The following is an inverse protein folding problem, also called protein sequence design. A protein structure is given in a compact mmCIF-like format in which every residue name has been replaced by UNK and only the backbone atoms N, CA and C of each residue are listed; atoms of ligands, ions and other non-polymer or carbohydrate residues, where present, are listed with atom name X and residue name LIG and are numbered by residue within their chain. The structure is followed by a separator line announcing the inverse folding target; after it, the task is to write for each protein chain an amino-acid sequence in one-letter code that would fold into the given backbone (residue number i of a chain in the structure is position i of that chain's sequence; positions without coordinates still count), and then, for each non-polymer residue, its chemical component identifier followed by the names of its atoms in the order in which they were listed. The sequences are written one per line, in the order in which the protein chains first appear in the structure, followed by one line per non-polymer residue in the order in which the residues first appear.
data_IF_758125181380
#
_entry.id   IF_758125181380
#
_cell.length_a   1.000
_cell.length_b   1.000
_cell.length_c   1.000
_cell.angle_alpha   90.00
_cell.angle_beta   90.00
_cell.angle_gamma   90.00
#
_symmetry.space_group_name_H-M   'P 1'
#
loop_
_entity.id
_entity.type
_entity.pdbx_description
1 polymer ?
#
# COMPACT_ATOMS: atom_id res chain seq x y z
N UNK A 1 29.86 -44.26 -4.54
CA UNK A 1 29.11 -43.61 -3.94
C UNK A 1 28.23 -42.58 -4.32
N UNK A 2 27.00 -43.02 -5.58
CA UNK A 2 26.72 -42.66 -6.40
C UNK A 2 25.19 -43.04 -6.92
N UNK A 3 24.65 -42.32 -7.02
CA UNK A 3 23.30 -42.17 -7.28
C UNK A 3 21.46 -42.80 -7.26
N UNK A 4 20.60 -41.96 -6.99
CA UNK A 4 19.42 -41.84 -7.70
C UNK A 4 18.62 -43.35 -6.75
N UNK A 5 17.45 -43.18 -6.58
CA UNK A 5 15.88 -43.60 -7.74
C UNK A 5 14.72 -42.43 -8.16
N UNK A 6 14.68 -42.24 -9.30
CA UNK A 6 13.89 -42.99 -10.00
C UNK A 6 12.10 -42.78 -10.16
N UNK A 7 12.02 -42.19 -10.97
CA UNK A 7 10.28 -41.88 -11.55
C UNK A 7 9.23 -43.12 -12.45
N UNK A 8 8.24 -42.54 -12.37
CA UNK A 8 6.68 -43.31 -12.52
C UNK A 8 6.43 -44.59 -12.57
N UNK A 9 5.04 -44.61 -13.33
CA UNK A 9 3.64 -44.37 -13.34
C UNK A 9 2.53 -44.81 -13.13
N UNK A 10 1.63 -44.34 -13.22
CA UNK A 10 -0.04 -44.27 -13.84
C UNK A 10 -1.05 -45.00 -13.23
N UNK A 11 -2.22 -43.92 -13.82
CA UNK A 11 -3.54 -43.98 -13.93
C UNK A 11 -4.18 -45.42 -13.15
N UNK A 12 -5.70 -45.09 -13.06
CA UNK A 12 -7.27 -45.33 -13.29
C UNK A 12 -7.64 -46.25 -12.57
N UNK A 13 -9.09 -45.59 -11.77
CA UNK A 13 -10.28 -45.65 -11.69
C UNK A 13 -11.41 -44.94 -12.07
N UNK A 14 -12.28 -45.08 -12.85
CA UNK A 14 -13.79 -44.16 -13.15
C UNK A 14 -14.92 -44.74 -12.38
N UNK A 15 -15.31 -43.67 -11.47
CA UNK A 15 -16.70 -44.22 -11.30
C UNK A 15 -17.99 -43.12 -11.48
N UNK A 16 -18.66 -42.36 -12.26
CA UNK A 16 -19.34 -42.02 -13.01
C UNK A 16 -20.77 -42.01 -11.70
N UNK A 17 -21.30 -41.26 -11.00
CA UNK A 17 -22.62 -40.66 -10.67
C UNK A 17 -23.04 -39.24 -9.98
N UNK A 18 -24.10 -38.51 -10.44
CA UNK A 18 -24.29 -37.32 -10.56
C UNK A 18 -24.94 -36.73 -9.21
N UNK A 19 -24.94 -35.67 -9.22
CA UNK A 19 -25.79 -34.04 -8.06
C UNK A 19 -26.53 -34.36 -6.97
N UNK A 20 -26.87 -33.46 -6.35
CA UNK A 20 -26.71 -31.72 -6.47
C UNK A 20 -26.20 -31.12 -4.76
N UNK A 21 -25.93 -30.03 -5.22
CA UNK A 21 -26.50 -28.93 -4.78
C UNK A 21 -25.53 -28.40 -3.30
N UNK A 22 -25.12 -27.92 -2.61
CA UNK A 22 -24.84 -27.42 -1.62
C UNK A 22 -23.77 -26.56 -1.53
N UNK A 23 -24.07 -25.26 -0.94
CA UNK A 23 -22.47 -24.22 -1.48
C UNK A 23 -22.02 -24.21 -0.31
N UNK A 24 -20.50 -24.90 -0.36
CA UNK A 24 -19.58 -24.45 0.69
C UNK A 24 -18.87 -23.41 0.40
N UNK A 25 -19.26 -22.19 0.12
CA UNK A 25 -17.87 -20.80 -0.38
C UNK A 25 -17.66 -20.78 1.95
N UNK A 26 -16.03 -21.11 1.54
CA UNK A 26 -15.23 -20.72 2.63
C UNK A 26 -14.42 -19.80 1.62
N UNK A 27 -14.29 -18.36 1.99
CA UNK A 27 -13.12 -17.98 2.79
C UNK A 27 -13.93 -17.53 4.16
N UNK A 28 -13.77 -17.94 5.83
CA UNK A 28 -13.45 -17.19 6.40
C UNK A 28 -13.03 -16.33 5.81
N UNK A 29 -13.26 -14.96 5.99
CA UNK A 29 -12.00 -13.95 6.06
C UNK A 29 -12.98 -12.90 7.70
N UNK A 30 -12.21 -13.60 8.23
CA UNK A 30 -12.81 -12.64 9.57
C UNK A 30 -12.15 -11.41 9.39
N UNK A 31 -13.69 -10.46 9.89
CA UNK A 31 -13.64 -9.17 9.46
C UNK A 31 -13.26 -8.92 11.07
N UNK A 32 -12.16 -8.65 11.20
CA UNK A 32 -11.54 -7.76 12.57
C UNK A 32 -12.05 -6.42 12.26
N UNK A 33 -12.69 -6.09 12.12
CA UNK A 33 -13.85 -4.76 12.38
C UNK A 33 -13.08 -3.74 12.90
N UNK A 34 -12.18 -3.30 12.62
CA UNK A 34 -11.40 -2.43 12.59
C UNK A 34 -11.68 -1.50 11.69
N UNK A 35 -12.90 -1.26 11.39
CA UNK A 35 -13.46 0.39 10.05
C UNK A 35 -12.90 1.22 10.90
N UNK A 36 -11.89 1.94 9.76
CA UNK A 36 -11.16 3.39 9.97
C UNK A 36 -12.39 4.19 11.01
N UNK A 37 -12.24 5.07 12.07
CA UNK A 37 -12.94 5.72 12.63
C UNK A 37 -12.70 7.22 12.67
N UNK A 38 -11.81 7.77 11.57
CA UNK A 38 -12.44 8.95 11.09
C UNK A 38 -13.05 9.01 9.96
N UNK A 39 -12.87 10.27 9.33
CA UNK A 39 -14.05 10.55 8.73
C UNK A 39 -13.89 9.90 6.98
N UNK A 40 -14.49 9.08 6.58
CA UNK A 40 -14.53 8.43 5.38
C UNK A 40 -15.17 9.48 4.61
N UNK A 41 -14.60 10.99 4.12
CA UNK A 41 -15.07 11.58 3.64
C UNK A 41 -14.37 12.57 2.53
N UNK A 42 -14.30 13.08 0.92
CA UNK A 42 -13.54 13.67 1.01
C UNK A 42 -12.80 14.91 1.43
N UNK A 43 -11.90 15.33 0.72
CA UNK A 43 -10.67 16.22 2.16
C UNK A 43 -11.99 17.69 1.62
N UNK A 44 -11.79 18.13 3.23
CA UNK A 44 -12.18 20.02 2.98
C UNK A 44 -11.15 20.29 2.05
N UNK A 45 -11.89 21.49 1.36
CA UNK A 45 -11.20 22.23 0.32
C UNK A 45 -9.87 22.57 0.27
N UNK A 46 -9.81 23.18 1.47
CA UNK A 46 -8.64 24.39 2.53
C UNK A 46 -7.59 22.82 2.14
N UNK A 47 -7.72 21.65 3.25
CA UNK A 47 -6.53 20.97 3.41
C UNK A 47 -6.21 20.41 1.99
N UNK A 48 -7.43 19.81 1.12
CA UNK A 48 -6.96 19.41 -0.62
C UNK A 48 -5.82 20.77 -1.25
N UNK A 49 -6.29 21.56 -0.87
CA UNK A 49 -4.88 22.86 -1.57
C UNK A 49 -3.91 22.55 -0.58
N UNK A 50 -3.81 22.91 0.46
CA UNK A 50 -2.90 22.76 1.50
C UNK A 50 -1.52 21.29 1.22
N UNK A 51 -2.37 19.94 1.13
CA UNK A 51 -1.69 19.42 0.39
C UNK A 51 -1.01 19.29 -0.75
N UNK A 52 -1.86 19.84 -1.65
CA UNK A 52 -1.05 20.12 -3.15
C UNK A 52 -0.40 20.70 -2.68
N UNK A 53 -0.28 22.21 -2.42
CA UNK A 53 0.97 23.21 -2.28
C UNK A 53 2.22 22.14 -1.08
N UNK A 54 2.02 21.26 -0.53
CA UNK A 54 2.61 20.31 0.52
C UNK A 54 3.68 19.16 -0.36
N UNK A 55 2.93 18.98 -1.59
CA UNK A 55 3.57 18.23 -2.34
C UNK A 55 4.17 18.56 -3.35
N UNK A 56 3.82 20.14 -3.66
CA UNK A 56 3.94 20.73 -5.07
C UNK A 56 6.02 21.34 -4.47
N UNK A 57 5.85 21.24 -3.22
CA UNK A 57 7.55 21.84 -2.59
C UNK A 57 8.14 20.28 -1.74
N UNK A 58 7.19 19.29 -2.27
CA UNK A 58 8.36 18.06 -1.37
C UNK A 58 9.40 17.84 -2.07
N UNK A 59 10.66 17.75 -1.52
CA UNK A 59 11.63 17.55 -1.98
C UNK A 59 12.67 16.02 -0.94
N UNK A 60 13.53 15.61 -1.48
CA UNK A 60 13.77 14.27 -1.02
C UNK A 60 15.26 14.50 -0.28
N UNK A 61 14.96 15.56 0.55
CA UNK A 61 15.69 16.54 1.56
C UNK A 61 15.16 15.51 3.13
N UNK A 62 15.77 15.59 3.99
CA UNK A 62 14.91 14.28 5.13
C UNK A 62 14.17 15.94 6.00
N UNK A 63 14.13 17.21 5.29
CA UNK A 63 13.69 18.27 6.20
C UNK A 63 12.24 18.91 5.76
N UNK A 64 12.68 18.13 4.25
CA UNK A 64 11.21 18.63 3.61
C UNK A 64 9.96 17.07 3.68
N UNK A 65 10.94 16.22 3.88
CA UNK A 65 9.68 14.94 4.15
C UNK A 65 9.30 14.77 5.55
N UNK A 66 10.27 15.31 6.68
CA UNK A 66 9.90 15.85 8.09
C UNK A 66 8.68 16.50 8.33
N UNK A 67 9.43 18.03 7.39
CA UNK A 67 8.04 18.93 7.88
C UNK A 67 6.48 18.30 6.83
N UNK A 68 6.48 17.84 5.43
CA UNK A 68 5.25 17.22 5.39
C UNK A 68 4.84 16.03 6.07
N UNK A 69 5.72 15.18 6.80
CA UNK A 69 5.16 14.54 7.92
C UNK A 69 4.48 14.94 9.19
N UNK A 70 5.23 16.19 9.44
CA UNK A 70 4.17 17.12 10.63
C UNK A 70 2.98 17.10 10.22
N UNK A 71 3.13 18.24 9.45
CA UNK A 71 1.87 18.64 8.83
C UNK A 71 0.41 17.51 8.18
N UNK A 72 1.03 16.38 7.79
CA UNK A 72 -0.24 14.61 7.83
C UNK A 72 -0.30 14.27 8.94
N UNK A 73 0.54 14.39 10.08
CA UNK A 73 0.34 13.68 11.68
C UNK A 73 -0.84 14.30 12.25
N UNK A 74 -1.05 15.58 11.95
CA UNK A 74 -1.57 17.12 12.67
C UNK A 74 -2.72 17.02 11.85
N UNK A 75 -3.28 16.28 10.86
CA UNK A 75 -4.28 15.74 10.27
C UNK A 75 -4.75 14.30 10.36
N UNK A 76 -3.99 13.93 11.09
CA UNK A 76 -4.29 12.12 11.02
C UNK A 76 -6.33 11.69 11.15
N UNK A 77 -7.29 13.06 11.60
CA UNK A 77 -8.18 12.18 11.39
C UNK A 77 -9.11 12.03 9.89
N UNK A 78 -8.18 12.70 9.05
CA UNK A 78 -8.16 12.50 7.29
C UNK A 78 -7.24 11.65 6.71
N UNK A 79 -6.79 10.78 7.50
CA UNK A 79 -5.68 9.86 7.08
C UNK A 79 -6.21 9.27 5.87
N UNK A 80 -7.47 8.47 5.74
CA UNK A 80 -7.45 7.63 4.40
C UNK A 80 -8.11 8.97 3.28
N UNK A 81 -8.72 10.02 3.31
CA UNK A 81 -8.55 10.83 2.38
C UNK A 81 -7.19 11.01 2.19
N UNK A 82 -6.46 11.68 2.63
CA UNK A 82 -4.77 12.25 2.73
C UNK A 82 -4.24 10.82 1.79
N UNK A 83 -4.49 9.69 2.58
CA UNK A 83 -3.53 8.70 1.28
C UNK A 83 -4.43 8.12 0.64
N UNK A 84 -5.87 8.62 -0.13
CA UNK A 84 -5.92 8.44 -1.10
C UNK A 84 -5.30 9.38 -2.26
N UNK A 85 -5.34 10.88 -1.88
CA UNK A 85 -4.95 12.05 -2.66
C UNK A 85 -3.40 12.09 -3.01
N UNK A 86 -2.60 11.69 -2.05
CA UNK A 86 -1.06 10.97 -2.32
C UNK A 86 -1.11 9.76 -3.22
N UNK A 87 -2.31 9.07 -3.47
CA UNK A 87 -2.13 7.71 -4.26
C UNK A 87 -2.99 8.75 -5.66
N UNK A 88 -3.35 9.31 -5.97
CA UNK A 88 -3.64 9.74 -6.79
C UNK A 88 -2.93 11.13 -7.25
N UNK A 89 -2.11 11.29 -6.28
CA UNK A 89 -0.61 12.65 -7.04
C UNK A 89 0.73 11.82 -7.85
N UNK A 90 0.21 10.44 -7.80
CA UNK A 90 1.63 9.46 -8.00
C UNK A 90 0.90 9.25 -9.03
N UNK A 91 -0.29 9.07 -9.43
CA UNK A 91 -1.01 8.86 -10.50
C UNK A 91 -0.63 9.66 -11.83
N UNK A 92 -1.03 10.96 -10.94
CA UNK A 92 -1.37 12.25 -11.96
C UNK A 92 0.01 13.06 -12.56
N UNK A 93 1.28 12.17 -11.81
CA UNK A 93 2.53 12.21 -12.06
C UNK A 93 3.11 11.84 -12.97
N UNK A 94 4.22 12.20 -13.60
CA UNK A 94 5.21 11.29 -14.69
C UNK A 94 6.19 11.40 -14.35
N UNK A 95 6.65 12.30 -13.24
CA UNK A 95 8.21 12.09 -12.65
C UNK A 95 8.56 11.23 -11.55
N UNK A 96 9.47 10.38 -12.03
CA UNK A 96 9.87 9.00 -11.36
C UNK A 96 10.88 9.62 -9.93
N UNK A 97 11.15 11.14 -10.36
CA UNK A 97 11.94 11.44 -8.52
C UNK A 97 11.05 12.17 -7.72
N UNK A 98 9.89 12.58 -8.11
CA UNK A 98 8.81 13.45 -7.38
C UNK A 98 7.91 12.09 -6.91
N UNK A 99 7.83 11.02 -7.66
CA UNK A 99 7.28 9.80 -7.32
C UNK A 99 8.03 9.33 -5.77
N UNK A 100 9.31 9.06 -6.18
CA UNK A 100 10.23 8.51 -4.97
C UNK A 100 9.91 8.87 -3.85
N UNK A 101 10.13 11.10 -3.89
CA UNK A 101 9.86 11.54 -2.61
C UNK A 101 8.52 11.30 -2.16
N UNK A 102 7.01 11.32 -2.24
CA UNK A 102 5.63 10.68 -2.18
C UNK A 102 5.95 9.66 -1.12
N UNK A 103 7.24 8.27 -2.04
CA UNK A 103 7.62 7.30 -1.07
C UNK A 103 8.08 7.27 0.00
N UNK A 104 8.87 8.21 0.16
CA UNK A 104 9.53 8.41 1.54
C UNK A 104 9.22 9.37 2.17
N UNK A 105 8.00 10.02 1.84
CA UNK A 105 6.58 11.14 2.63
C UNK A 105 5.99 9.45 3.28
N UNK A 106 5.52 8.87 2.49
CA UNK A 106 4.55 7.80 3.02
C UNK A 106 5.45 6.98 4.28
N UNK A 107 6.42 6.17 4.07
CA UNK A 107 7.70 5.73 4.04
C UNK A 107 7.64 5.86 5.61
N UNK A 108 8.38 7.57 5.89
CA UNK A 108 8.36 8.03 6.90
C UNK A 108 7.02 8.07 7.94
N UNK A 109 5.82 8.20 7.54
CA UNK A 109 4.61 8.71 7.73
C UNK A 109 4.37 6.86 8.70
N UNK A 110 4.37 6.06 7.88
CA UNK A 110 4.31 4.52 8.35
C UNK A 110 5.08 3.95 9.21
N UNK A 111 6.72 4.62 9.04
CA UNK A 111 7.68 3.95 10.20
C UNK A 111 7.42 4.77 11.57
N UNK A 112 7.40 5.77 11.42
CA UNK A 112 6.67 7.21 13.04
C UNK A 112 5.39 6.43 13.47
N UNK A 113 4.30 5.95 13.27
CA UNK A 113 3.35 5.40 13.11
C UNK A 113 3.21 3.99 14.14
N UNK A 114 4.29 3.70 13.33
CA UNK A 114 4.56 2.05 13.85
C UNK A 114 5.48 1.62 15.36
N UNK A 115 6.32 3.06 15.29
CA UNK A 115 6.97 3.49 16.32
C UNK A 115 6.59 3.87 17.53
N UNK A 116 5.08 4.61 17.59
CA UNK A 116 4.10 4.90 18.25
C UNK A 116 3.36 3.96 19.14
N UNK A 117 3.31 2.20 18.49
CA UNK A 117 2.12 1.45 18.64
C UNK A 117 2.74 1.06 20.38
N UNK A 118 2.28 0.54 20.88
CA UNK A 118 2.61 0.11 21.86
C UNK A 118 2.58 -1.31 21.88
N UNK A 119 1.18 -1.94 20.98
CA UNK A 119 2.00 -3.45 20.23
C UNK A 119 1.95 -3.04 18.62
N UNK A 120 2.88 -3.99 18.30
CA UNK A 120 3.14 -3.67 16.92
C UNK A 120 2.08 -4.23 15.70
N UNK A 121 1.53 -5.37 16.68
CA UNK A 121 0.39 -5.97 15.83
C UNK A 121 -0.82 -5.10 15.52
N UNK A 122 -1.00 -4.18 16.18
CA UNK A 122 -2.45 -3.69 16.00
C UNK A 122 -1.78 -2.39 14.76
N UNK A 123 -2.94 -2.57 13.65
CA UNK A 123 -2.83 -1.37 12.96
C UNK A 123 -3.20 0.40 13.04
N UNK A 124 -2.84 1.32 13.47
CA UNK A 124 -3.31 2.78 13.54
C UNK A 124 -3.77 3.04 12.30
N UNK A 125 -4.53 3.80 12.35
CA UNK A 125 -5.16 4.49 11.34
C UNK A 125 -4.54 5.00 10.33
N UNK A 126 -3.15 5.51 10.72
CA UNK A 126 -2.19 5.69 9.17
C UNK A 126 -2.74 4.82 9.05
N UNK A 127 -1.70 3.08 9.16
CA UNK A 127 -1.64 2.12 8.32
C UNK A 127 -2.61 1.24 8.24
N UNK A 128 -3.94 1.31 8.73
CA UNK A 128 -4.87 1.37 8.10
C UNK A 128 -5.72 2.02 6.65
N UNK A 129 -5.19 3.54 6.48
CA UNK A 129 -5.73 4.13 5.42
C UNK A 129 -4.45 4.32 3.95
N UNK A 130 -3.31 3.66 4.75
CA UNK A 130 -2.28 3.34 3.81
C UNK A 130 -2.11 1.85 3.51
N UNK A 131 -2.70 1.22 3.76
CA UNK A 131 -3.12 -0.46 3.36
C UNK A 131 -4.29 -0.64 1.69
N UNK A 132 -4.87 0.35 1.78
CA UNK A 132 -5.71 -0.15 0.04
C UNK A 132 -4.65 0.55 -0.89
N UNK A 133 -4.27 1.85 -0.65
CA UNK A 133 -3.25 2.71 -1.55
C UNK A 133 -2.02 2.15 -2.22
N UNK A 134 -1.54 1.64 -1.00
CA UNK A 134 0.19 1.58 -1.05
C UNK A 134 0.67 0.36 -2.36
N UNK A 135 -0.42 -0.56 -2.35
CA UNK A 135 0.46 -1.45 -3.48
C UNK A 135 0.26 -0.89 -4.67
N UNK A 136 -0.26 0.14 -4.98
CA UNK A 136 -0.76 0.66 -6.32
C UNK A 136 -0.14 1.76 -6.80
N UNK A 137 0.28 2.55 -5.53
CA UNK A 137 1.45 3.80 -5.44
C UNK A 137 2.53 2.66 -6.14
N UNK A 138 3.20 1.86 -5.26
CA UNK A 138 4.55 0.90 -5.19
C UNK A 138 4.46 0.44 -6.60
N UNK A 139 3.46 -0.02 -7.36
CA UNK A 139 3.14 -0.64 -8.78
C UNK A 139 3.50 0.36 -9.70
N UNK A 140 3.26 1.40 -9.36
CA UNK A 140 3.03 2.44 -10.66
C UNK A 140 3.78 2.77 -10.59
N UNK A 141 5.36 2.92 -9.54
CA UNK A 141 6.72 3.87 -9.53
C UNK A 141 7.27 2.53 -10.32
N UNK A 142 7.24 1.36 -9.29
CA UNK A 142 8.00 0.35 -10.21
C UNK A 142 7.74 -0.41 -11.98
N UNK A 143 6.67 -0.10 -12.02
CA UNK A 143 6.29 -0.07 -13.39
C UNK A 143 6.73 0.93 -14.41
N UNK A 144 7.21 1.90 -14.06
CA UNK A 144 7.82 3.04 -14.65
C UNK A 144 8.98 2.62 -15.40
N UNK A 145 9.14 2.81 -17.18
CA UNK A 145 10.16 2.22 -18.11
C UNK A 145 11.34 3.00 -17.51
N UNK A 146 11.63 3.86 -16.98
CA UNK A 146 12.22 4.91 -16.51
C UNK A 146 13.48 3.97 -15.09
N UNK A 147 12.30 3.67 -14.25
CA UNK A 147 13.07 3.04 -13.06
C UNK A 147 13.92 1.56 -13.83
N UNK A 148 13.65 1.10 -14.81
CA UNK A 148 13.98 -0.69 -15.11
C UNK A 148 15.46 0.28 -15.84
N UNK A 149 15.84 1.12 -16.21
CA UNK A 149 17.09 1.67 -17.30
C UNK A 149 18.46 1.60 -15.95
N UNK A 150 17.74 1.93 -14.94
CA UNK A 150 19.08 2.23 -13.88
C UNK A 150 19.52 0.77 -13.00
N UNK A 151 18.76 -0.27 -13.33
CA UNK A 151 19.04 -1.47 -12.58
C UNK A 151 19.67 -2.60 -13.88
N UNK A 152 20.09 -2.19 -15.11
CA UNK A 152 20.72 -2.80 -16.06
C UNK A 152 22.16 -2.43 -16.41
N UNK A 153 23.16 -1.65 -15.72
CA UNK A 153 23.84 -0.62 -15.54
C UNK A 153 24.31 -0.99 -14.41
N UNK A 154 24.82 -1.79 -13.52
CA UNK A 154 25.37 -2.20 -12.40
C UNK A 154 25.96 -3.83 -13.43
#
# INVERSE_FOLDING_TARGET
MHQQPSYLPFYGQQQQHPQPFLGYGRPDFDPSSKSFKGLCGRLPSDVAVELSNVLNNLTGTKESIKGAKIWFMQRSPFAPALAEALRDRVFALDDSERHSHIIYLANDILFDSLQRRINPHELDNEALAFKPVLGSMLARIYHNPQTRRKINHD
#
